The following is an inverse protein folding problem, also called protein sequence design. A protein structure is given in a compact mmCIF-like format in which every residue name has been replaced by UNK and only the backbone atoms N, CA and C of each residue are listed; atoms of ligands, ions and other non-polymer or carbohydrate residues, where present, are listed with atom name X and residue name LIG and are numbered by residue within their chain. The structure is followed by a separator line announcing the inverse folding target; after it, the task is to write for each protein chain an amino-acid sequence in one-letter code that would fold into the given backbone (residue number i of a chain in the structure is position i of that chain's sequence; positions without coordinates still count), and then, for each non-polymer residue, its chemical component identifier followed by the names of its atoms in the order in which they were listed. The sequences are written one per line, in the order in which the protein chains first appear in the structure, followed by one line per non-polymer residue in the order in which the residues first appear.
data_IF_079818063318
#
_entry.id   IF_079818063318
#
_cell.length_a   1.000
_cell.length_b   1.000
_cell.length_c   1.000
_cell.angle_alpha   90.00
_cell.angle_beta   90.00
_cell.angle_gamma   90.00
#
_symmetry.space_group_name_H-M   'P 1'
#
loop_
_entity.id
_entity.type
_entity.pdbx_description
1 polymer ?
#
# COMPACT_ATOMS: atom_id res chain seq x y z
N UNK A 1 0.87 26.30 14.10
CA UNK A 1 -0.20 25.95 12.97
C UNK A 1 -1.86 25.94 13.80
N UNK A 2 -3.28 26.82 13.97
CA UNK A 2 -4.15 26.48 14.31
C UNK A 2 -5.04 26.14 13.20
N UNK A 3 -6.29 24.75 13.52
CA UNK A 3 -7.21 24.77 12.92
C UNK A 3 -8.43 24.64 13.48
N UNK A 4 -9.76 25.85 12.96
CA UNK A 4 -10.26 26.10 13.46
C UNK A 4 -11.87 25.34 12.96
N UNK A 5 -12.25 24.67 12.97
CA UNK A 5 -13.83 24.22 12.39
C UNK A 5 -14.86 24.61 12.81
N UNK A 6 -15.51 25.46 12.53
CA UNK A 6 -17.10 25.86 12.82
C UNK A 6 -17.84 24.91 12.03
N UNK A 7 -18.57 24.60 13.23
CA UNK A 7 -19.84 23.47 12.74
C UNK A 7 -21.18 23.42 13.45
N UNK A 8 -22.12 22.92 13.26
CA UNK A 8 -23.53 22.93 13.68
C UNK A 8 -23.78 21.34 13.85
N UNK A 9 -24.19 20.69 15.09
CA UNK A 9 -24.17 19.85 15.42
C UNK A 9 -25.79 19.16 14.87
N UNK A 10 -25.88 17.78 15.42
CA UNK A 10 -27.38 16.85 15.11
C UNK A 10 -28.54 18.13 15.45
N UNK A 11 -28.19 17.90 16.70
CA UNK A 11 -28.63 18.75 17.78
C UNK A 11 -29.01 20.49 17.67
N UNK A 12 -28.65 20.87 16.29
CA UNK A 12 -28.96 21.87 15.95
C UNK A 12 -27.52 22.97 16.74
N UNK A 13 -26.71 22.57 17.65
CA UNK A 13 -26.09 23.55 18.82
C UNK A 13 -24.74 23.88 17.58
N UNK A 14 -24.19 25.15 17.70
CA UNK A 14 -23.58 25.78 17.35
C UNK A 14 -22.18 25.47 17.74
N UNK A 15 -21.02 24.77 17.27
CA UNK A 15 -19.52 24.22 18.09
C UNK A 15 -18.42 25.27 16.96
N UNK A 16 -17.68 25.01 17.86
CA UNK A 16 -16.04 25.51 17.31
C UNK A 16 -15.55 24.43 17.47
N UNK A 17 -14.45 23.34 16.90
CA UNK A 17 -13.05 22.22 16.97
C UNK A 17 -12.02 23.06 17.13
N UNK A 18 -11.13 23.29 17.61
CA UNK A 18 -9.62 23.40 17.59
C UNK A 18 -9.04 22.37 17.32
N UNK A 19 -8.06 22.34 16.89
CA UNK A 19 -6.80 21.29 16.78
C UNK A 19 -5.39 22.96 16.79
N UNK A 20 -4.61 22.99 17.83
CA UNK A 20 -3.23 23.33 18.03
C UNK A 20 -2.16 22.69 17.88
N UNK A 21 -1.19 22.92 16.69
CA UNK A 21 0.08 22.14 16.47
C UNK A 21 1.46 23.20 16.39
N UNK A 22 2.05 22.71 17.44
CA UNK A 22 3.42 23.47 17.43
C UNK A 22 4.22 22.85 16.64
N UNK A 23 5.25 22.82 15.66
CA UNK A 23 6.33 22.53 14.82
C UNK A 23 7.61 23.28 14.74
N UNK A 24 8.42 22.77 15.42
CA UNK A 24 10.17 23.22 15.21
C UNK A 24 10.38 23.68 14.36
N UNK A 25 11.54 24.69 14.49
CA UNK A 25 11.54 25.80 13.42
C UNK A 25 13.30 25.60 12.93
N UNK A 26 14.09 25.54 11.94
CA UNK A 26 15.40 25.40 11.90
C UNK A 26 15.73 26.11 10.26
N UNK A 27 17.03 26.04 10.70
CA UNK A 27 18.09 27.06 9.77
C UNK A 27 18.67 25.85 8.92
N UNK A 28 19.13 24.56 9.53
CA UNK A 28 19.52 23.22 9.13
C UNK A 28 18.98 22.74 8.09
N UNK A 29 19.44 22.19 7.40
CA UNK A 29 18.52 21.54 6.21
C UNK A 29 18.50 19.75 6.69
N UNK A 30 19.62 19.30 7.79
CA UNK A 30 19.47 18.16 8.19
C UNK A 30 18.72 18.15 9.32
N UNK A 31 18.32 18.81 10.19
CA UNK A 31 16.69 18.67 10.63
C UNK A 31 15.40 18.24 10.25
N UNK A 32 15.74 19.60 9.28
CA UNK A 32 14.33 18.98 8.30
C UNK A 32 14.39 17.64 8.05
N UNK A 33 14.96 17.10 6.98
CA UNK A 33 15.19 15.47 6.78
C UNK A 33 14.97 14.60 7.84
N UNK A 34 15.59 15.01 9.13
CA UNK A 34 15.19 14.06 10.04
C UNK A 34 13.84 13.89 10.74
N UNK A 35 12.56 15.49 10.55
CA UNK A 35 11.53 15.41 10.65
C UNK A 35 10.27 15.10 9.19
N UNK A 36 11.09 14.91 8.83
CA UNK A 36 10.14 13.90 7.70
C UNK A 36 8.82 12.95 8.00
N UNK A 37 7.49 13.00 7.58
CA UNK A 37 7.17 11.92 7.43
C UNK A 37 6.65 11.54 6.54
N UNK A 38 7.07 10.10 5.57
CA UNK A 38 6.68 10.17 4.48
C UNK A 38 5.11 9.65 4.01
N UNK A 39 4.84 8.95 4.91
CA UNK A 39 3.28 8.38 4.29
C UNK A 39 2.42 10.16 4.50
N UNK A 40 3.12 11.15 5.49
CA UNK A 40 1.90 12.44 4.93
C UNK A 40 2.73 13.28 4.04
N UNK A 41 4.12 13.23 3.83
CA UNK A 41 4.25 13.43 2.42
C UNK A 41 3.84 12.72 0.97
N UNK A 42 3.90 11.72 0.93
CA UNK A 42 2.87 10.59 -0.25
C UNK A 42 1.11 10.83 0.03
N UNK A 43 0.45 11.33 1.19
CA UNK A 43 -0.93 11.92 0.88
C UNK A 43 -1.14 13.30 0.32
N UNK A 44 0.37 14.37 0.14
CA UNK A 44 0.24 15.63 -0.06
C UNK A 44 0.66 15.34 -1.62
N UNK A 45 1.22 14.77 -2.02
CA UNK A 45 2.14 14.08 -3.39
C UNK A 45 0.62 13.73 -3.95
N UNK A 46 -0.02 12.82 -3.50
CA UNK A 46 -1.21 11.60 -4.40
C UNK A 46 -2.65 12.97 -4.42
N UNK A 47 -2.54 13.62 -3.59
CA UNK A 47 -3.74 14.79 -4.04
C UNK A 47 -3.07 16.04 -4.86
N UNK A 48 -1.92 16.29 -4.63
CA UNK A 48 -1.73 17.44 -5.43
C UNK A 48 -1.09 16.76 -6.83
N UNK A 49 -0.74 15.70 -7.27
CA UNK A 49 -1.13 15.28 -8.74
C UNK A 49 -2.30 14.75 -9.18
N UNK A 50 -3.01 14.39 -8.40
CA UNK A 50 -4.96 14.19 -8.92
C UNK A 50 -5.61 15.71 -8.85
N UNK A 51 -5.40 16.24 -8.53
CA UNK A 51 -5.77 18.12 -8.89
C UNK A 51 -4.91 18.75 -10.07
N UNK A 52 -3.55 18.43 -9.90
CA UNK A 52 -3.10 19.01 -11.50
C UNK A 52 -3.66 18.10 -12.72
N UNK A 53 -3.58 17.00 -12.18
CA UNK A 53 -4.42 16.03 -13.93
C UNK A 53 -5.49 16.50 -14.28
N UNK A 54 -6.30 17.54 -13.54
CA UNK A 54 -7.43 18.44 -14.07
C UNK A 54 -7.04 19.45 -15.36
N UNK A 55 -5.88 20.17 -15.11
CA UNK A 55 -5.64 21.22 -15.69
C UNK A 55 -4.00 21.20 -16.29
N UNK A 56 -2.99 19.72 -16.18
CA UNK A 56 -2.38 19.89 -16.80
C UNK A 56 -2.17 18.55 -17.48
N UNK A 57 -1.52 18.05 -18.71
CA UNK A 57 -1.17 16.76 -19.43
C UNK A 57 -0.27 15.79 -18.43
N UNK A 58 -0.96 14.45 -18.33
CA UNK A 58 -0.38 13.50 -17.38
C UNK A 58 0.74 13.24 -17.62
N UNK A 59 1.66 13.19 -18.29
CA UNK A 59 3.12 13.29 -18.77
C UNK A 59 3.63 14.27 -17.96
N UNK A 60 3.33 15.83 -17.91
CA UNK A 60 3.15 16.46 -17.12
C UNK A 60 3.53 16.55 -15.58
N UNK A 61 2.03 16.18 -14.99
CA UNK A 61 2.43 15.46 -13.82
C UNK A 61 3.50 14.46 -13.38
N UNK A 62 3.05 13.69 -13.89
CA UNK A 62 4.10 12.63 -14.03
C UNK A 62 5.61 13.45 -13.49
N UNK A 63 6.36 13.63 -14.65
CA UNK A 63 7.94 14.44 -14.77
C UNK A 63 8.01 15.15 -13.65
N UNK A 64 6.81 16.24 -13.15
CA UNK A 64 6.79 16.75 -11.74
C UNK A 64 7.27 16.27 -10.24
N UNK A 65 6.28 15.00 -10.58
CA UNK A 65 6.45 13.77 -9.42
C UNK A 65 8.06 13.50 -9.15
N UNK A 66 8.36 13.31 -10.48
CA UNK A 66 10.15 12.21 -10.55
C UNK A 66 11.14 13.61 -10.25
N UNK A 67 11.00 14.63 -10.73
CA UNK A 67 12.04 15.81 -11.41
C UNK A 67 11.82 16.38 -9.57
N UNK A 68 10.79 16.00 -8.71
CA UNK A 68 10.74 16.89 -7.06
C UNK A 68 11.20 15.85 -6.17
N UNK A 69 11.03 14.33 -6.66
CA UNK A 69 11.34 13.10 -5.70
C UNK A 69 13.25 13.54 -6.18
N UNK A 70 13.86 13.22 -6.95
CA UNK A 70 15.31 13.82 -7.67
C UNK A 70 15.58 14.55 -7.03
N UNK A 71 14.97 16.17 -6.93
CA UNK A 71 15.52 17.15 -6.77
C UNK A 71 15.38 16.90 -4.66
N UNK A 72 14.72 16.61 -4.47
CA UNK A 72 14.81 16.08 -2.82
C UNK A 72 15.69 15.56 -2.30
N UNK A 73 16.09 14.78 -3.09
CA UNK A 73 17.15 13.67 -2.74
C UNK A 73 18.14 14.09 -2.95
N UNK A 74 18.70 14.65 -4.45
CA UNK A 74 20.24 15.55 -4.52
C UNK A 74 19.95 16.71 -3.36
N UNK A 75 19.42 17.40 -3.38
CA UNK A 75 19.75 18.04 -2.16
C UNK A 75 20.23 17.80 -0.66
N UNK A 76 19.65 16.64 -0.41
CA UNK A 76 19.93 16.44 0.43
C UNK A 76 21.39 15.23 0.53
N UNK A 77 21.71 14.86 -0.51
CA UNK A 77 22.88 14.36 -0.76
C UNK A 77 24.01 15.48 -1.01
N UNK A 78 23.65 16.49 -1.46
CA UNK A 78 24.87 17.66 -1.77
C UNK A 78 24.67 18.62 -0.04
N UNK A 79 24.41 18.35 0.60
CA UNK A 79 23.80 19.37 1.63
C UNK A 79 23.82 18.95 3.11
N UNK A 80 23.62 17.77 3.34
CA UNK A 80 23.36 16.80 4.36
C UNK A 80 24.46 15.29 4.50
N UNK A 81 24.52 14.31 3.68
CA UNK A 81 25.41 13.08 3.49
C UNK A 81 26.92 13.36 3.65
N UNK A 82 27.23 12.43 4.29
CA UNK A 82 28.79 12.61 4.42
C UNK A 82 29.01 11.77 3.06
N UNK A 83 30.58 12.20 2.93
CA UNK A 83 31.31 12.11 1.71
C UNK A 83 31.05 10.44 1.38
N UNK A 84 30.26 10.44 -0.04
CA UNK A 84 30.28 8.80 -0.44
C UNK A 84 30.29 8.67 -1.74
N UNK A 85 30.70 7.47 -2.15
CA UNK A 85 30.78 7.61 -3.76
C UNK A 85 29.56 7.63 -4.64
N UNK A 86 30.15 7.91 -5.79
CA UNK A 86 29.11 8.74 -6.61
C UNK A 86 27.74 7.46 -7.10
N UNK A 87 28.67 6.30 -7.11
CA UNK A 87 27.66 5.01 -7.86
C UNK A 87 26.78 5.44 -6.48
N UNK A 88 26.75 5.66 -5.64
CA UNK A 88 25.67 4.71 -4.10
C UNK A 88 24.57 5.97 -4.14
N UNK A 89 23.16 5.37 -4.07
CA UNK A 89 21.98 6.44 -3.99
C UNK A 89 22.06 6.43 -2.51
N UNK A 90 22.14 7.81 -1.67
CA UNK A 90 22.04 8.15 -0.71
C UNK A 90 20.47 8.77 0.18
N UNK A 91 19.89 8.09 0.69
CA UNK A 91 18.83 8.12 1.22
C UNK A 91 18.99 8.81 2.83
N UNK A 92 17.80 9.73 3.68
CA UNK A 92 17.68 9.65 4.97
C UNK A 92 16.58 8.59 5.68
N UNK A 93 17.28 8.27 6.63
CA UNK A 93 16.36 7.34 7.02
C UNK A 93 14.89 7.83 7.29
N UNK A 94 13.91 8.78 7.30
CA UNK A 94 13.04 9.45 7.83
C UNK A 94 12.27 9.33 6.08
N UNK A 95 12.87 8.80 4.52
CA UNK A 95 12.27 8.84 3.35
C UNK A 95 12.95 7.83 2.82
N UNK A 96 13.56 6.76 3.76
CA UNK A 96 13.91 5.48 3.00
C UNK A 96 13.03 4.59 2.13
N UNK A 97 11.94 4.66 2.05
CA UNK A 97 10.34 4.39 1.49
C UNK A 97 9.70 5.34 0.79
N UNK A 98 10.59 6.28 0.93
CA UNK A 98 9.51 7.66 -0.11
C UNK A 98 9.53 7.27 -1.81
N UNK A 99 10.68 6.53 -2.22
CA UNK A 99 10.71 5.99 -3.29
C UNK A 99 9.69 4.98 -3.74
N UNK A 100 9.43 4.18 -3.01
CA UNK A 100 8.70 2.99 -3.36
C UNK A 100 7.75 3.44 -3.69
N UNK A 101 6.92 4.15 -2.87
CA UNK A 101 5.64 4.79 -2.65
C UNK A 101 5.31 5.86 -3.83
N UNK A 102 6.14 6.51 -4.35
CA UNK A 102 6.23 7.47 -5.33
C UNK A 102 6.09 6.99 -6.16
N UNK A 103 6.59 5.62 -6.83
CA UNK A 103 6.39 4.58 -8.17
C UNK A 103 4.87 3.80 -7.67
N UNK A 104 4.27 3.50 -6.69
CA UNK A 104 3.25 2.97 -6.31
C UNK A 104 2.26 4.15 -6.80
N UNK A 105 2.59 5.42 -6.53
CA UNK A 105 1.44 6.91 -6.64
C UNK A 105 1.07 7.07 -8.49
N UNK A 106 2.38 6.48 -9.12
CA UNK A 106 2.51 6.66 -10.57
C UNK A 106 1.73 5.53 -11.54
N UNK A 107 1.88 4.12 -10.79
CA UNK A 107 0.96 3.05 -11.13
C UNK A 107 -0.30 3.28 -10.63
N UNK A 108 -0.74 4.11 -10.13
CA UNK A 108 -2.14 3.87 -10.05
C UNK A 108 -3.20 4.47 -10.98
N UNK A 109 -4.06 4.07 -11.16
CA UNK A 109 -5.14 4.24 -12.53
C UNK A 109 -5.67 5.65 -12.78
N UNK A 110 -5.31 6.42 -12.01
CA UNK A 110 -5.46 7.88 -12.36
C UNK A 110 -4.68 8.12 -13.70
N UNK A 111 -2.52 8.01 -12.65
CA UNK A 111 -1.59 8.02 -13.10
C UNK A 111 -1.08 7.39 -14.30
N UNK A 112 -1.53 6.08 -14.26
CA UNK A 112 -0.65 5.53 -15.34
C UNK A 112 -0.91 5.17 -16.81
N UNK A 113 -2.42 6.16 -17.02
CA UNK A 113 -2.52 6.26 -18.58
C UNK A 113 -2.97 5.43 -19.65
N UNK A 114 -3.64 4.43 -19.01
CA UNK A 114 -3.59 3.10 -19.86
C UNK A 114 -5.36 3.46 -20.39
N UNK A 115 -4.94 2.85 -21.79
CA UNK A 115 -6.37 2.88 -22.53
C UNK A 115 -7.58 1.86 -22.11
N UNK A 116 -6.44 0.50 -21.37
CA UNK A 116 -7.59 -0.37 -20.87
C UNK A 116 -7.85 -0.63 -19.49
N UNK A 117 -8.07 0.81 -19.10
CA UNK A 117 -8.78 1.20 -18.04
C UNK A 117 -10.04 2.11 -18.34
N UNK A 118 -10.93 2.10 -17.44
CA UNK A 118 -12.27 2.66 -17.68
C UNK A 118 -11.96 4.39 -16.85
N UNK A 119 -12.70 4.85 -17.15
CA UNK A 119 -12.77 6.17 -17.17
C UNK A 119 -13.27 6.44 -15.63
N UNK A 120 -14.12 5.77 -15.33
CA UNK A 120 -15.03 5.52 -14.14
C UNK A 120 -13.95 5.10 -12.78
N UNK A 121 -13.42 3.65 -13.39
CA UNK A 121 -12.22 4.03 -12.01
C UNK A 121 -10.99 4.57 -11.70
N UNK A 122 -10.89 5.07 -12.46
CA UNK A 122 -10.06 6.73 -12.70
C UNK A 122 -10.32 7.41 -11.91
N UNK A 123 -11.50 8.33 -12.08
CA UNK A 123 -12.80 9.04 -11.44
C UNK A 123 -12.68 8.89 -9.90
N UNK A 124 -12.98 7.22 -10.09
CA UNK A 124 -13.67 6.55 -9.08
C UNK A 124 -12.22 6.91 -7.61
N UNK A 125 -11.26 6.46 -7.98
CA UNK A 125 -10.16 6.54 -7.61
C UNK A 125 -9.20 7.57 -6.65
N UNK A 126 -9.72 8.55 -8.06
CA UNK A 126 -9.33 10.11 -7.97
C UNK A 126 -9.97 10.79 -6.74
N UNK A 127 -10.89 10.82 -6.54
CA UNK A 127 -11.95 11.31 -5.54
C UNK A 127 -12.01 10.62 -4.12
N UNK A 128 -12.05 9.40 -3.89
CA UNK A 128 -11.51 8.52 -2.91
C UNK A 128 -10.54 9.29 -2.29
N UNK A 129 -8.93 9.06 -3.13
CA UNK A 129 -8.09 9.75 -2.49
C UNK A 129 -8.19 11.01 -2.07
N UNK A 130 -9.06 11.92 -2.57
CA UNK A 130 -9.38 13.12 -1.87
C UNK A 130 -9.28 13.77 -0.86
N UNK A 131 -10.60 12.25 -0.16
CA UNK A 131 -11.10 12.13 1.54
C UNK A 131 -10.41 11.65 1.96
N UNK A 132 -8.88 10.97 1.64
CA UNK A 132 -8.37 10.14 2.36
C UNK A 132 -7.58 10.75 3.74
N UNK A 133 -7.38 10.40 4.64
CA UNK A 133 -6.32 10.37 5.64
C UNK A 133 -4.83 10.08 5.14
N UNK A 134 -4.08 10.18 5.70
CA UNK A 134 -2.67 9.27 5.70
C UNK A 134 -2.36 8.27 5.87
N UNK A 135 -3.31 7.38 6.55
CA UNK A 135 -3.01 5.85 6.83
C UNK A 135 -3.80 5.09 6.10
N UNK A 136 -5.15 5.72 5.27
CA UNK A 136 -5.66 5.12 4.25
C UNK A 136 -5.11 5.27 3.07
N UNK A 137 -4.16 6.43 2.91
CA UNK A 137 -3.41 6.75 1.31
C UNK A 137 -2.07 6.13 1.68
N UNK A 138 -1.68 5.51 2.51
CA UNK A 138 -0.48 4.71 2.62
C UNK A 138 -0.80 3.39 2.37
N UNK A 139 -1.70 2.74 2.75
CA UNK A 139 -2.74 1.65 2.61
C UNK A 139 -2.82 1.20 1.03
N UNK A 140 -3.40 2.17 0.39
CA UNK A 140 -4.36 2.33 -0.86
C UNK A 140 -3.00 2.14 -1.91
N UNK A 141 -1.61 2.71 -1.51
CA UNK A 141 -0.88 3.03 -2.16
C UNK A 141 0.25 1.57 -1.98
N UNK A 142 0.11 1.16 -1.17
CA UNK A 142 1.02 -0.14 -0.53
C UNK A 142 0.43 -1.15 0.35
N UNK A 143 -0.48 -1.60 -0.05
CA UNK A 143 -1.45 -3.05 0.24
C UNK A 143 -0.38 -4.10 1.34
N UNK A 144 -0.91 -4.35 2.28
CA UNK A 144 -0.51 -5.37 3.29
C UNK A 144 -0.58 -6.64 2.43
N UNK A 145 0.15 -7.40 2.10
CA UNK A 145 0.93 -8.58 1.61
C UNK A 145 0.72 -9.54 2.99
N UNK A 146 -0.06 -10.48 3.50
CA UNK A 146 0.15 -10.88 4.93
C UNK A 146 -0.17 -12.77 4.33
N UNK A 147 0.77 -13.62 4.75
CA UNK A 147 0.82 -14.70 4.84
C UNK A 147 0.24 -16.12 5.57
N UNK A 148 -0.78 -16.43 5.23
CA UNK A 148 -1.08 -17.02 6.02
C UNK A 148 -0.72 -18.51 6.04
N UNK A 149 0.30 -18.80 6.78
CA UNK A 149 1.16 -20.59 6.64
C UNK A 149 0.79 -20.89 7.69
N UNK A 150 0.28 -21.91 7.64
CA UNK A 150 0.36 -23.11 9.18
C UNK A 150 1.30 -22.83 9.71
N UNK A 151 2.43 -22.41 10.21
CA UNK A 151 3.58 -22.46 10.71
C UNK A 151 3.40 -20.81 11.63
N UNK A 152 3.43 -19.99 10.80
CA UNK A 152 3.21 -18.29 11.14
C UNK A 152 1.69 -18.00 11.79
N UNK A 153 0.71 -19.45 12.02
CA UNK A 153 -0.46 -19.34 12.39
C UNK A 153 -0.36 -19.76 13.99
N UNK A 154 1.04 -20.09 14.06
CA UNK A 154 1.05 -21.06 15.47
C UNK A 154 1.35 -19.65 16.36
N UNK A 155 0.14 -19.84 17.41
CA UNK A 155 0.05 -19.18 18.56
C UNK A 155 1.09 -18.93 19.19
N UNK A 156 1.90 -18.18 19.76
CA UNK A 156 3.31 -18.55 20.71
C UNK A 156 2.73 -18.23 21.53
N UNK A 157 2.21 -19.08 22.58
CA UNK A 157 2.25 -18.91 24.03
C UNK A 157 2.89 -18.43 24.67
N UNK A 158 3.47 -16.91 25.19
CA UNK A 158 4.50 -17.15 26.25
C UNK A 158 3.55 -16.58 27.26
N UNK A 159 3.93 -17.03 28.33
CA UNK A 159 3.13 -16.49 30.11
C UNK A 159 1.23 -16.21 30.05
N UNK A 160 0.88 -17.58 29.99
CA UNK A 160 -0.52 -17.67 29.89
C UNK A 160 -1.29 -16.95 29.69
N UNK A 161 -1.32 -15.73 28.80
CA UNK A 161 -2.16 -14.89 28.35
C UNK A 161 -2.26 -15.52 27.11
N UNK A 162 -3.56 -15.93 26.63
CA UNK A 162 -4.07 -16.27 25.44
C UNK A 162 -3.85 -15.16 24.27
N UNK A 163 -2.94 -14.46 23.91
CA UNK A 163 -3.31 -13.20 22.98
C UNK A 163 -3.73 -13.82 21.48
N UNK A 164 -4.91 -13.87 21.76
CA UNK A 164 -5.81 -14.01 20.20
C UNK A 164 -5.48 -12.92 19.41
N UNK A 165 -5.01 -13.49 18.29
CA UNK A 165 -5.17 -12.90 17.06
C UNK A 165 -3.88 -11.51 16.79
N UNK A 166 -2.39 -12.04 17.23
CA UNK A 166 -1.51 -11.11 16.46
C UNK A 166 -1.52 -11.77 14.73
N UNK A 167 -1.59 -10.86 14.06
CA UNK A 167 -1.52 -10.82 12.63
C UNK A 167 -0.17 -10.94 12.22
N UNK A 168 -0.22 -12.18 11.16
CA UNK A 168 1.68 -12.42 10.93
C UNK A 168 1.82 -11.12 10.53
N UNK A 169 3.29 -10.63 10.59
CA UNK A 169 4.16 -9.81 9.81
C UNK A 169 4.13 -9.90 7.85
N UNK A 170 3.29 -8.38 7.55
CA UNK A 170 3.44 -8.39 5.89
C UNK A 170 4.86 -8.48 4.96
N UNK A 171 4.68 -8.87 3.94
CA UNK A 171 5.77 -8.89 3.43
C UNK A 171 6.02 -8.10 2.54
N UNK A 172 6.79 -7.78 1.30
CA UNK A 172 7.10 -7.34 0.59
C UNK A 172 6.08 -7.42 -0.79
N UNK A 173 5.07 -6.57 -1.26
CA UNK A 173 5.08 -6.31 -2.39
C UNK A 173 4.77 -7.17 -3.89
N UNK A 174 5.67 -7.84 -3.54
CA UNK A 174 5.93 -8.78 -5.05
C UNK A 174 5.84 -10.08 -5.28
N UNK A 175 5.40 -10.69 -6.59
CA UNK A 175 4.91 -11.78 -6.99
C UNK A 175 6.68 -12.80 -6.41
N UNK A 176 7.75 -12.30 -6.10
CA UNK A 176 9.21 -12.92 -5.75
C UNK A 176 8.27 -13.83 -4.08
N UNK A 177 7.60 -13.06 -3.30
CA UNK A 177 7.12 -13.16 -2.10
C UNK A 177 6.28 -14.35 -1.84
N UNK A 178 5.60 -14.58 -3.48
CA UNK A 178 4.32 -15.44 -3.36
C UNK A 178 4.93 -17.14 -3.36
N UNK A 179 4.60 -18.08 -2.76
CA UNK A 179 5.33 -19.54 -3.05
C UNK A 179 4.06 -20.34 -3.16
N UNK A 180 4.47 -20.65 -4.68
CA UNK A 180 3.07 -21.76 -5.19
C UNK A 180 2.24 -22.81 -4.20
N UNK A 181 3.24 -23.28 -2.65
CA UNK A 181 2.52 -24.18 -1.47
C UNK A 181 1.83 -23.12 -0.69
N UNK A 182 2.09 -21.91 -0.60
CA UNK A 182 1.67 -20.93 0.15
C UNK A 182 -0.27 -20.50 -0.42
N UNK A 183 -0.12 -19.28 1.16
CA UNK A 183 -1.80 -19.10 0.91
C UNK A 183 -1.48 -17.31 1.36
N UNK A 184 -2.08 -16.30 0.92
CA UNK A 184 -1.48 -14.55 0.82
C UNK A 184 -2.77 -14.34 0.99
N UNK A 185 -3.15 -13.22 2.06
CA UNK A 185 -3.63 -12.37 2.15
C UNK A 185 -3.59 -11.32 1.94
N UNK A 186 -4.00 -10.37 0.38
CA UNK A 186 -4.03 -9.10 0.40
C UNK A 186 -4.85 -7.93 0.56
N UNK A 187 -4.58 -6.68 1.10
CA UNK A 187 -5.54 -5.82 1.53
C UNK A 187 -5.19 -4.86 1.49
N UNK A 188 -6.23 -3.82 0.79
CA UNK A 188 -5.86 -2.08 0.59
C UNK A 188 -6.22 -1.08 0.94
N UNK A 189 -7.00 -1.65 2.09
CA UNK A 189 -8.91 -0.65 2.32
C UNK A 189 -9.89 -0.85 1.57
N UNK A 190 -10.03 -1.46 0.37
CA UNK A 190 -10.94 -1.47 -0.56
C UNK A 190 -11.47 -2.54 -1.24
N UNK A 191 -10.12 -3.44 -1.04
CA UNK A 191 -10.42 -4.75 -2.07
C UNK A 191 -9.70 -5.62 -0.92
N UNK A 192 -10.27 -6.85 -0.74
CA UNK A 192 -9.39 -7.73 -0.37
C UNK A 192 -9.32 -9.42 -0.93
N UNK A 193 -8.21 -9.66 -1.22
CA UNK A 193 -7.42 -10.76 -1.84
C UNK A 193 -7.31 -11.87 -1.28
N UNK A 194 -7.84 -13.60 -0.95
CA UNK A 194 -7.11 -14.01 -0.58
C UNK A 194 -6.60 -15.31 -1.88
N UNK A 195 -5.28 -15.06 -1.75
CA UNK A 195 -4.36 -15.71 -3.03
C UNK A 195 -4.11 -17.31 -2.45
N UNK A 196 -4.05 -17.95 -3.59
CA UNK A 196 -3.89 -19.22 -3.22
C UNK A 196 -3.12 -20.00 -4.28
N UNK A 197 -1.82 -20.59 -3.93
CA UNK A 197 -0.80 -20.96 -5.02
C UNK A 197 -1.43 -22.65 -5.15
N UNK A 198 -0.54 -22.72 -6.60
CA UNK A 198 -1.33 -23.90 -7.19
C UNK A 198 -0.87 -25.33 -6.52
N UNK A 199 0.00 -25.39 -6.09
CA UNK A 199 0.69 -26.49 -5.30
C UNK A 199 0.32 -26.19 -3.84
N UNK A 200 -0.50 -25.65 -3.16
CA UNK A 200 -1.52 -25.30 -1.90
C UNK A 200 -1.79 -26.79 -1.24
N UNK A 201 -1.54 -26.78 -0.40
CA UNK A 201 -1.64 -28.53 0.59
C UNK A 201 -2.87 -28.96 0.93
N UNK A 202 -3.24 -29.83 0.34
CA UNK A 202 -4.95 -30.34 0.31
C UNK A 202 -5.50 -30.25 1.84
N UNK A 203 -4.54 -30.40 2.81
CA UNK A 203 -5.29 -30.80 3.90
C UNK A 203 -5.40 -28.86 4.42
N UNK A 204 -4.95 -28.13 4.09
CA UNK A 204 -5.02 -26.40 4.03
C UNK A 204 -6.52 -26.23 3.28
N UNK A 205 -6.65 -26.71 2.00
CA UNK A 205 -7.55 -26.98 1.48
C UNK A 205 -8.94 -27.32 2.01
N UNK A 206 -8.46 -28.01 2.50
CA UNK A 206 -9.51 -29.18 3.50
C UNK A 206 -10.21 -27.96 4.81
N UNK A 207 -9.11 -27.72 5.28
CA UNK A 207 -9.57 -27.09 6.33
C UNK A 207 -10.14 -25.58 6.74
N UNK A 208 -9.90 -25.05 4.94
CA UNK A 208 -10.38 -23.50 5.07
C UNK A 208 -11.69 -24.06 4.08
N UNK A 209 -11.68 -24.68 3.10
CA UNK A 209 -12.70 -24.52 2.30
C UNK A 209 -13.84 -25.69 2.13
N UNK A 210 -13.28 -27.02 2.96
CA UNK A 210 -14.05 -27.79 2.83
C UNK A 210 -13.79 -28.87 1.52
N UNK A 211 -12.86 -28.67 1.00
CA UNK A 211 -12.58 -29.45 -0.11
C UNK A 211 -11.61 -30.13 -0.37
N UNK A 212 -11.83 -31.14 -1.19
CA UNK A 212 -10.79 -31.95 -0.90
C UNK A 212 -9.20 -31.82 -1.91
N UNK A 213 -9.76 -30.94 -2.49
CA UNK A 213 -8.34 -30.30 -3.33
C UNK A 213 -8.45 -28.67 -4.03
N UNK A 214 -7.85 -28.04 -4.14
CA UNK A 214 -7.99 -26.55 -4.87
C UNK A 214 -8.54 -26.99 -6.09
N UNK A 215 -8.63 -27.87 -7.07
CA UNK A 215 -9.46 -27.97 -8.45
C UNK A 215 -11.21 -28.09 -8.51
N UNK A 216 -11.34 -28.81 -6.69
CA UNK A 216 -12.78 -28.31 -6.61
C UNK A 216 -13.17 -27.41 -6.55
N UNK A 217 -12.56 -25.93 -5.87
CA UNK A 217 -12.83 -24.71 -5.69
C UNK A 217 -13.52 -23.79 -7.34
N UNK A 218 -14.92 -24.59 -7.25
CA UNK A 218 -15.17 -24.07 -8.42
C UNK A 218 -16.24 -22.63 -7.90
N UNK A 219 -15.96 -21.65 -8.91
CA UNK A 219 -17.05 -20.27 -9.20
C UNK A 219 -16.23 -19.09 -8.19
N UNK A 220 -16.55 -17.98 -8.22
CA UNK A 220 -16.20 -17.16 -7.60
C UNK A 220 -17.07 -16.94 -5.95
N UNK A 221 -16.26 -17.45 -5.29
CA UNK A 221 -16.50 -17.33 -3.56
C UNK A 221 -15.91 -15.94 -3.36
N UNK A 222 -17.65 -15.49 -2.21
CA UNK A 222 -16.76 -14.13 -2.10
C UNK A 222 -16.88 -13.98 -0.17
N UNK A 223 -17.18 -15.27 0.36
CA UNK A 223 -16.83 -15.38 1.64
C UNK A 223 -16.49 -17.05 1.85
N UNK A 224 -15.71 -17.04 3.09
CA UNK A 224 -14.93 -18.31 3.69
C UNK A 224 -16.34 -19.07 4.14
N UNK A 225 -16.40 -20.67 4.17
CA UNK A 225 -17.11 -21.38 4.53
C UNK A 225 -17.04 -21.60 6.10
N UNK A 226 -17.67 -21.45 7.38
CA UNK A 226 -18.01 -21.71 8.28
C UNK A 226 -17.78 -22.65 9.25
N UNK A 227 -16.53 -23.25 9.27
CA UNK A 227 -16.02 -24.21 9.52
C UNK A 227 -15.29 -24.68 11.03
N UNK A 228 -15.87 -25.57 11.51
CA UNK A 228 -15.59 -25.51 13.03
C UNK A 228 -14.34 -26.25 13.14
N UNK A 229 -13.03 -25.48 12.85
CA UNK A 229 -11.62 -26.08 12.97
C UNK A 229 -10.72 -24.57 13.58
N UNK A 230 -10.00 -24.94 13.71
CA UNK A 230 -8.84 -23.94 14.54
C UNK A 230 -7.82 -23.01 13.47
N UNK A 231 -7.91 -23.23 12.14
CA UNK A 231 -7.48 -23.17 11.12
C UNK A 231 -8.75 -21.90 10.61
N UNK A 232 -9.54 -22.11 10.09
CA UNK A 232 -11.04 -21.59 9.44
C UNK A 232 -11.29 -20.52 10.36
N UNK A 233 -11.46 -20.89 11.67
CA UNK A 233 -11.83 -19.98 12.94
C UNK A 233 -10.57 -18.91 13.18
N UNK A 234 -9.32 -19.03 12.91
CA UNK A 234 -8.20 -17.63 12.95
C UNK A 234 -7.82 -17.19 10.98
N UNK A 235 -8.30 -17.87 10.25
CA UNK A 235 -8.48 -16.84 9.18
C UNK A 235 -9.63 -16.45 9.38
N UNK A 236 -10.55 -16.48 9.39
CA UNK A 236 -11.48 -15.52 9.65
C UNK A 236 -11.48 -14.90 10.26
N UNK A 237 -11.19 -14.90 11.76
CA UNK A 237 -10.86 -14.05 12.94
C UNK A 237 -10.32 -13.04 12.40
N UNK A 238 -8.63 -13.11 11.80
CA UNK A 238 -7.71 -12.00 11.09
C UNK A 238 -8.60 -11.22 9.62
N UNK A 239 -9.55 -11.73 8.87
CA UNK A 239 -10.32 -11.44 8.19
C UNK A 239 -11.41 -9.65 8.67
N UNK A 240 -11.86 -10.70 9.21
CA UNK A 240 -12.77 -10.29 10.33
C UNK A 240 -12.33 -8.64 11.39
N UNK A 241 -11.17 -8.99 11.86
CA UNK A 241 -10.20 -8.34 12.83
C UNK A 241 -9.84 -7.11 11.83
N UNK A 242 -9.39 -7.35 10.31
CA UNK A 242 -8.87 -6.06 9.29
C UNK A 242 -10.37 -5.84 9.03
N UNK A 243 -11.67 -5.76 8.77
CA UNK A 243 -12.72 -5.82 8.45
C UNK A 243 -13.18 -4.75 8.84
N UNK A 244 -13.37 -5.23 10.35
CA UNK A 244 -13.62 -3.53 11.79
C UNK A 244 -12.69 -2.47 11.71
N UNK A 245 -11.19 -2.75 11.52
CA UNK A 245 -10.71 -1.38 11.51
C UNK A 245 -10.86 -0.72 10.45
N UNK A 246 -12.36 -1.02 9.43
CA UNK A 246 -11.93 -0.08 7.94
C UNK A 246 -13.14 0.26 8.28
N UNK A 247 -13.18 1.76 7.28
CA UNK A 247 -14.65 2.19 7.34
C UNK A 247 -15.31 1.80 6.46
N UNK A 248 -14.67 1.25 5.36
CA UNK A 248 -15.58 0.65 3.96
C UNK A 248 -15.50 -0.75 4.70
N UNK A 249 -16.64 -1.59 3.93
CA UNK A 249 -16.86 -2.81 3.45
C UNK A 249 -15.85 -3.08 2.32
N UNK A 250 -14.57 -4.22 2.54
CA UNK A 250 -13.65 -4.69 1.71
C UNK A 250 -14.66 -5.85 0.68
N UNK A 251 -14.88 -6.06 -0.57
CA UNK A 251 -15.31 -7.32 -0.83
C UNK A 251 -14.06 -8.63 -1.33
N UNK A 252 -13.96 -9.34 -0.11
CA UNK A 252 -13.05 -10.73 -0.34
C UNK A 252 -13.29 -11.26 -1.81
N UNK A 253 -11.90 -11.57 -2.43
CA UNK A 253 -12.06 -12.13 -3.65
C UNK A 253 -10.93 -13.26 -3.43
N UNK A 254 -11.51 -14.67 -3.77
CA UNK A 254 -10.62 -15.93 -3.57
C UNK A 254 -10.04 -15.97 -5.26
N UNK A 255 -8.79 -16.07 -5.05
CA UNK A 255 -7.67 -16.33 -5.95
C UNK A 255 -7.21 -17.11 -6.46
N UNK A 256 -6.79 -18.25 -7.07
CA UNK A 256 -6.20 -19.29 -7.61
C UNK A 256 -5.17 -18.86 -8.21
N UNK A 257 -3.88 -19.20 -8.37
CA UNK A 257 -2.34 -19.43 -9.01
C UNK A 257 -2.99 -19.55 -10.61
N UNK A 258 -2.52 -19.09 -11.23
CA UNK A 258 -2.56 -18.95 -13.11
C UNK A 258 -3.91 -19.08 -13.55
N UNK A 259 -5.28 -18.66 -12.54
CA UNK A 259 -6.46 -18.54 -12.97
C UNK A 259 -6.60 -16.92 -13.52
N UNK A 260 -7.32 -16.56 -14.61
CA UNK A 260 -8.09 -15.23 -14.52
C UNK A 260 -7.80 -14.08 -13.87
N UNK A 261 -8.54 -14.35 -12.89
CA UNK A 261 -8.47 -13.22 -11.76
C UNK A 261 -7.20 -12.85 -10.76
N UNK A 262 -6.15 -13.35 -11.20
CA UNK A 262 -5.02 -13.39 -10.34
C UNK A 262 -4.68 -11.86 -11.61
N UNK A 263 -4.55 -12.01 -12.55
CA UNK A 263 -4.08 -10.30 -13.13
C UNK A 263 -4.58 -9.38 -12.77
N UNK A 264 -6.15 -9.15 -11.67
CA UNK A 264 -6.27 -8.11 -11.05
C UNK A 264 -5.22 -8.33 -10.02
N UNK A 265 -5.25 -9.69 -9.02
CA UNK A 265 -4.30 -9.48 -7.79
C UNK A 265 -3.20 -8.84 -8.27
N UNK A 266 -2.38 -9.31 -9.65
CA UNK A 266 -1.00 -8.94 -9.73
C UNK A 266 -0.99 -7.71 -9.57
N UNK A 267 -1.97 -6.33 -9.88
CA UNK A 267 -2.00 -4.91 -10.41
C UNK A 267 -1.12 -4.27 -8.76
N UNK A 268 -1.67 -5.09 -7.38
CA UNK A 268 -1.32 -4.97 -5.76
C UNK A 268 -0.06 -5.01 -5.63
N UNK A 269 0.68 -5.95 -6.50
CA UNK A 269 2.04 -6.09 -5.91
C UNK A 269 2.48 -5.32 -6.85
N UNK A 270 2.26 -3.97 -5.89
CA UNK A 270 2.72 -2.75 -6.07
C UNK A 270 4.89 -2.62 -6.38
N UNK A 271 5.64 -3.22 -5.96
CA UNK A 271 6.78 -3.45 -6.16
C UNK A 271 7.50 -3.86 -7.81
N UNK A 272 6.31 -4.55 -8.59
CA UNK A 272 7.39 -5.37 -9.60
C UNK A 272 6.52 -4.33 -10.87
N UNK A 273 6.88 -4.72 -11.62
CA UNK A 273 6.08 -4.25 -13.00
C UNK A 273 4.63 -3.88 -13.60
N UNK A 274 4.09 -2.79 -13.71
CA UNK A 274 2.91 -2.56 -13.89
C UNK A 274 2.01 -3.72 -15.04
N UNK A 275 1.03 -3.68 -14.77
CA UNK A 275 0.11 -4.73 -15.55
C UNK A 275 -0.33 -3.52 -16.69
N UNK A 276 -0.74 -2.34 -16.39
CA UNK A 276 -1.00 -1.46 -17.55
C UNK A 276 0.24 -0.36 -17.58
N UNK A 277 1.09 -0.69 -17.54
CA UNK A 277 2.35 0.10 -17.38
C UNK A 277 2.90 0.63 -16.30
N UNK A 278 3.88 0.96 -16.39
CA UNK A 278 4.62 1.71 -15.20
C UNK A 278 6.25 0.64 -14.48
N UNK A 279 7.73 1.36 -14.37
CA UNK A 279 8.30 0.45 -13.81
C UNK A 279 8.46 0.06 -12.72
N UNK A 280 9.23 -1.12 -12.67
CA UNK A 280 9.58 -1.58 -10.77
C UNK A 280 10.13 -1.12 -10.35
N UNK A 281 9.88 -1.18 -8.85
CA UNK A 281 10.67 -0.55 -7.81
C UNK A 281 12.18 -0.36 -8.09
N UNK A 282 12.83 -1.32 -8.34
CA UNK A 282 14.28 -0.69 -9.01
C UNK A 282 14.46 -0.57 -9.84
N UNK A 283 13.55 -0.32 -11.33
CA UNK A 283 13.95 0.42 -12.58
C UNK A 283 13.47 2.00 -12.23
N UNK A 284 12.59 2.48 -11.51
CA UNK A 284 12.41 3.84 -10.74
C UNK A 284 13.85 3.69 -9.46
N UNK A 285 14.49 3.42 -9.20
CA UNK A 285 15.38 3.80 -8.60
C UNK A 285 16.73 4.25 -9.43
N UNK A 286 16.74 3.20 -10.20
CA UNK A 286 17.56 3.28 -11.38
C UNK A 286 17.17 4.97 -12.25
N UNK A 287 16.22 4.85 -12.17
CA UNK A 287 16.02 6.43 -13.13
C UNK A 287 15.77 7.74 -12.36
N UNK A 288 15.58 7.50 -10.94
CA UNK A 288 15.98 8.55 -9.76
C UNK A 288 17.25 9.03 -9.78
N UNK A 289 18.07 7.84 -9.58
CA UNK A 289 19.61 7.68 -8.97
C UNK A 289 20.25 8.61 -10.50
N UNK A 290 19.72 8.20 -12.07
CA UNK A 290 19.98 9.00 -12.83
C UNK A 290 19.66 10.23 -12.52
N UNK A 291 18.74 10.81 -12.58
CA UNK A 291 18.35 12.84 -12.56
C UNK A 291 19.16 13.25 -11.30
N UNK A 292 19.16 12.39 -9.95
CA UNK A 292 19.66 12.86 -8.89
C UNK A 292 21.50 13.03 -9.51
N UNK A 293 21.91 12.79 -10.72
CA UNK A 293 23.65 12.53 -10.89
C UNK A 293 23.78 13.82 -12.22
N UNK A 294 22.28 13.62 -12.82
CA UNK A 294 22.63 14.93 -13.57
C UNK A 294 22.34 16.61 -12.66
N UNK A 295 21.18 16.38 -11.60
CA UNK A 295 21.60 17.63 -10.65
C UNK A 295 22.75 18.31 -10.15
N UNK A 296 23.66 17.01 -9.55
CA UNK A 296 24.96 17.16 -8.74
C UNK A 296 26.15 17.79 -9.62
N UNK A 297 26.18 16.99 -10.96
CA UNK A 297 27.22 17.55 -11.74
C UNK A 297 26.81 18.77 -12.36
#
# INVERSE_FOLDING_TARGET
MQCALLYTTINGQRRLRIHNLSLNCSSQLSELYKSCETDSLINFFAKSAYRAILNQPLKNVREILVNQTAHMLACYRKNCASPSAASQLILPDAMKVFPVYMNSLMKTAPLVGSTELSTDERAHQRLSVMAMGVEATQLLLYPRLIPLVRDKLRVHTQHGLSTATALPAPLRCSEERLADSGMFLLENGHSMFLWLGQASPPDLIQSIFNLPSLAHLQGHMCALPELDNPLSKKVRSIINGLLEKRPNSMKLQIVRQKDKPEMLFRQFLVEDKGLHGGASYMDFLCYVHREIRQLLT
#
